data_IF_902999286619
#
_entry.id   IF_902999286619
#
_cell.length_a   1.000
_cell.length_b   1.000
_cell.length_c   1.000
_cell.angle_alpha   90.00
_cell.angle_beta   90.00
_cell.angle_gamma   90.00
#
_symmetry.space_group_name_H-M   'P 1'
#
loop_
_entity.id
_entity.type
_entity.pdbx_description
1 polymer ?
#
# COMPACT_ATOMS: atom_id res chain seq x y z
N UNK A 1 -18.02 -11.64 -9.94
CA UNK A 1 -16.56 -12.47 -9.43
C UNK A 1 -16.91 -13.82 -9.78
N UNK A 2 -15.83 -14.48 -10.60
CA UNK A 2 -16.35 -15.97 -10.71
C UNK A 2 -16.10 -16.58 -9.65
N UNK A 3 -16.77 -18.07 -9.15
CA UNK A 3 -16.63 -18.38 -7.94
C UNK A 3 -15.05 -19.06 -7.50
N UNK A 4 -14.37 -19.17 -9.01
CA UNK A 4 -12.99 -19.53 -8.63
C UNK A 4 -12.39 -18.04 -7.84
N UNK A 5 -12.24 -17.32 -7.93
CA UNK A 5 -11.98 -16.04 -7.68
C UNK A 5 -12.16 -16.06 -6.06
N UNK A 6 -13.51 -15.91 -5.77
CA UNK A 6 -14.03 -16.08 -4.83
C UNK A 6 -13.79 -16.96 -3.49
N UNK A 7 -13.35 -18.55 -4.18
CA UNK A 7 -12.78 -19.74 -3.31
C UNK A 7 -11.05 -19.65 -2.96
N UNK A 8 -10.46 -18.56 -4.32
CA UNK A 8 -9.12 -18.45 -3.91
C UNK A 8 -8.68 -17.46 -2.74
N UNK A 9 -9.53 -16.13 -2.78
CA UNK A 9 -9.87 -15.47 -1.60
C UNK A 9 -9.68 -15.65 -0.69
N UNK A 10 -10.64 -16.91 -0.34
CA UNK A 10 -11.23 -17.22 1.04
C UNK A 10 -10.28 -18.36 1.59
N UNK A 11 -9.42 -18.60 0.66
CA UNK A 11 -7.71 -19.73 0.84
C UNK A 11 -6.88 -18.68 1.51
N UNK A 12 -6.91 -17.81 0.74
CA UNK A 12 -5.79 -16.01 1.02
C UNK A 12 -6.30 -15.87 2.54
N UNK A 13 -7.38 -15.70 2.59
CA UNK A 13 -8.05 -15.02 3.99
C UNK A 13 -7.83 -16.46 5.25
N UNK A 14 -8.36 -17.27 4.79
CA UNK A 14 -7.89 -18.33 6.12
C UNK A 14 -6.42 -18.19 6.10
N UNK A 15 -5.54 -18.73 5.45
CA UNK A 15 -4.10 -18.95 5.78
C UNK A 15 -3.22 -17.58 6.18
N UNK A 16 -3.48 -16.51 5.81
CA UNK A 16 -3.18 -15.36 6.63
C UNK A 16 -3.86 -14.73 7.68
N UNK A 17 -5.16 -14.48 7.34
CA UNK A 17 -5.85 -13.97 8.87
C UNK A 17 -6.79 -15.38 9.57
N UNK A 18 -6.64 -16.61 9.41
CA UNK A 18 -7.31 -17.75 10.05
C UNK A 18 -8.78 -17.77 9.61
N UNK A 19 -9.21 -18.86 10.33
CA UNK A 19 -10.68 -19.66 10.10
C UNK A 19 -11.42 -18.07 10.32
N UNK A 20 -11.25 -17.09 11.32
CA UNK A 20 -12.20 -16.25 11.92
C UNK A 20 -12.97 -15.07 11.00
N UNK A 21 -11.74 -14.76 9.65
CA UNK A 21 -11.49 -14.01 8.49
C UNK A 21 -12.59 -14.46 7.43
N UNK A 22 -12.59 -15.90 7.29
CA UNK A 22 -13.60 -16.49 6.61
C UNK A 22 -14.62 -16.91 6.77
N UNK A 23 -15.22 -17.20 7.87
CA UNK A 23 -16.45 -16.37 8.78
C UNK A 23 -16.71 -15.40 8.62
N UNK A 24 -16.30 -14.07 9.03
CA UNK A 24 -16.21 -12.93 9.29
C UNK A 24 -16.80 -12.09 8.04
N UNK A 25 -16.27 -13.37 6.52
CA UNK A 25 -16.30 -12.51 5.15
C UNK A 25 -17.33 -13.26 4.05
N UNK A 26 -17.59 -14.33 4.96
CA UNK A 26 -18.64 -14.96 4.51
C UNK A 26 -19.25 -14.67 3.13
N UNK A 27 -20.36 -13.51 4.08
CA UNK A 27 -21.62 -12.86 3.39
C UNK A 27 -20.93 -12.08 2.29
N UNK A 28 -20.34 -11.29 2.69
CA UNK A 28 -19.03 -10.51 1.89
C UNK A 28 -19.10 -11.32 0.30
N UNK A 29 -18.31 -12.81 1.02
CA UNK A 29 -18.50 -13.35 -0.97
C UNK A 29 -19.82 -13.67 -1.58
N UNK A 30 -20.68 -13.92 -0.69
CA UNK A 30 -21.74 -14.58 -1.22
C UNK A 30 -22.54 -13.11 -1.89
N UNK A 31 -22.76 -12.39 -1.25
CA UNK A 31 -24.04 -11.15 -1.05
C UNK A 31 -23.50 -9.46 -2.07
N UNK A 32 -22.05 -9.78 -1.42
CA UNK A 32 -21.15 -8.79 -1.99
C UNK A 32 -21.42 -7.82 -1.03
N UNK A 33 -21.30 -6.24 -1.08
CA UNK A 33 -21.50 -5.21 0.09
C UNK A 33 -22.79 -5.27 1.28
N UNK A 34 -21.92 -5.50 2.31
CA UNK A 34 -22.59 -6.40 3.25
C UNK A 34 -22.79 -5.11 4.74
N UNK A 35 -23.93 -4.70 5.49
CA UNK A 35 -23.97 -4.20 6.90
C UNK A 35 -23.15 -4.81 7.63
N UNK A 36 -22.76 -3.83 8.86
CA UNK A 36 -22.12 -4.61 9.81
C UNK A 36 -23.12 -5.76 10.66
N UNK A 37 -24.22 -5.43 10.82
CA UNK A 37 -25.51 -6.06 11.46
C UNK A 37 -25.74 -7.23 10.63
N UNK A 38 -25.54 -7.15 9.54
CA UNK A 38 -25.80 -8.17 8.63
C UNK A 38 -24.47 -9.36 8.67
N UNK A 39 -23.36 -8.93 8.60
CA UNK A 39 -22.10 -9.80 9.08
C UNK A 39 -22.09 -10.47 9.90
N UNK A 40 -22.26 -9.86 11.18
CA UNK A 40 -22.59 -10.13 12.66
C UNK A 40 -23.92 -11.33 13.11
N UNK A 41 -25.03 -10.92 11.94
CA UNK A 41 -26.04 -12.46 11.74
C UNK A 41 -25.91 -13.32 11.02
N UNK A 42 -24.63 -13.19 9.86
CA UNK A 42 -24.07 -14.26 8.98
C UNK A 42 -23.66 -15.16 9.95
N UNK A 43 -22.42 -14.28 10.75
CA UNK A 43 -21.26 -15.00 11.49
C UNK A 43 -21.64 -16.10 12.84
N UNK A 44 -22.83 -15.45 13.47
CA UNK A 44 -23.64 -15.50 14.88
C UNK A 44 -23.60 -17.62 15.39
N UNK A 45 -23.04 -18.18 14.49
CA UNK A 45 -23.58 -19.37 14.57
C UNK A 45 -22.04 -19.86 15.18
N UNK A 46 -21.05 -19.49 14.34
CA UNK A 46 -19.84 -19.92 14.63
C UNK A 46 -18.77 -19.04 15.40
N UNK A 47 -19.06 -17.89 15.15
CA UNK A 47 -18.39 -17.10 16.20
C UNK A 47 -19.18 -15.90 17.20
N UNK A 48 -18.36 -15.45 18.32
CA UNK A 48 -18.74 -14.35 19.12
C UNK A 48 -18.96 -12.82 18.78
N UNK A 49 -19.68 -12.16 17.99
CA UNK A 49 -19.55 -10.85 18.02
C UNK A 49 -18.47 -9.67 17.68
N UNK A 50 -17.77 -9.72 19.52
CA UNK A 50 -16.60 -8.92 19.50
C UNK A 50 -15.20 -9.22 18.69
N UNK A 51 -15.41 -11.14 18.23
CA UNK A 51 -14.61 -11.74 17.49
C UNK A 51 -14.45 -11.12 16.14
N UNK A 52 -15.53 -11.15 15.85
CA UNK A 52 -15.93 -10.81 14.36
C UNK A 52 -15.87 -9.50 14.29
N UNK A 53 -15.47 -8.34 15.24
CA UNK A 53 -15.38 -6.66 14.87
C UNK A 53 -14.31 -7.24 15.48
N UNK A 54 -13.22 -7.53 16.19
CA UNK A 54 -11.93 -7.51 16.35
C UNK A 54 -11.38 -8.11 14.93
N UNK A 55 -11.74 -9.42 13.94
CA UNK A 55 -11.51 -9.76 12.76
C UNK A 55 -11.35 -8.41 11.48
N UNK A 56 -13.01 -7.97 11.71
CA UNK A 56 -12.79 -6.82 10.58
C UNK A 56 -11.71 -5.31 10.78
N UNK A 57 -11.58 -4.97 11.84
CA UNK A 57 -10.80 -4.10 12.16
C UNK A 57 -9.11 -4.60 11.60
N UNK A 58 -8.90 -5.93 11.50
CA UNK A 58 -7.78 -5.92 11.33
C UNK A 58 -7.50 -6.26 9.52
N UNK A 59 -8.54 -6.52 8.90
CA UNK A 59 -8.68 -6.53 7.47
C UNK A 59 -8.96 -5.23 6.92
N UNK A 60 -9.41 -4.86 7.79
CA UNK A 60 -9.49 -3.03 7.30
C UNK A 60 -8.09 -2.81 7.54
N UNK A 61 -7.07 -2.84 8.43
CA UNK A 61 -6.17 -2.12 8.85
C UNK A 61 -5.02 -2.67 7.43
N UNK A 62 -5.34 -3.94 6.97
CA UNK A 62 -4.58 -4.34 5.76
C UNK A 62 -5.12 -4.06 4.81
N UNK A 63 -6.53 -3.17 4.58
CA UNK A 63 -6.97 -2.62 3.36
C UNK A 63 -8.09 -3.97 2.64
N UNK A 64 -8.04 -5.01 3.48
CA UNK A 64 -8.67 -6.51 2.71
C UNK A 64 -10.85 -6.00 2.49
N UNK A 65 -10.63 -4.88 2.84
CA UNK A 65 -12.59 -4.36 3.66
C UNK A 65 -11.77 -2.71 2.77
N UNK A 66 -12.93 -2.80 1.91
CA UNK A 66 -13.50 -1.40 1.13
C UNK A 66 -14.74 -0.99 2.44
N UNK A 67 -14.56 0.19 2.71
CA UNK A 67 -16.06 0.93 3.34
C UNK A 67 -16.80 1.89 2.30
N UNK A 68 -18.36 1.56 2.03
CA UNK A 68 -18.88 2.45 1.28
C UNK A 68 -19.98 2.85 2.41
N UNK A 69 -19.84 4.14 2.63
CA UNK A 69 -20.94 5.13 3.01
C UNK A 69 -21.95 5.56 2.13
N UNK A 70 -23.21 4.64 2.01
CA UNK A 70 -24.18 5.22 1.41
C UNK A 70 -25.03 5.80 2.89
N UNK A 71 -26.65 5.21 3.15
CA UNK A 71 -27.39 5.60 4.04
C UNK A 71 -26.72 4.72 5.18
N UNK A 72 -26.00 3.58 5.10
CA UNK A 72 -25.77 2.76 6.03
C UNK A 72 -24.06 2.40 6.14
N UNK A 73 -23.60 2.31 7.06
CA UNK A 73 -21.86 1.63 6.31
C UNK A 73 -21.94 0.15 6.33
N UNK A 74 -21.80 0.07 4.90
CA UNK A 74 -21.04 -1.64 3.90
C UNK A 74 -20.01 -1.68 3.89
N UNK A 75 -19.53 -2.68 4.09
CA UNK A 75 -18.41 -3.36 3.87
C UNK A 75 -18.35 -4.40 3.08
N UNK A 76 -17.28 -4.34 2.02
CA UNK A 76 -16.86 -4.96 1.02
C UNK A 76 -15.45 -5.78 0.03
N UNK A 77 -15.26 -6.77 0.03
CA UNK A 77 -14.03 -7.42 -0.07
C UNK A 77 -13.13 -6.50 -1.18
N UNK A 78 -12.03 -6.03 -1.16
CA UNK A 78 -10.67 -5.63 -1.81
C UNK A 78 -10.28 -6.82 -2.62
N UNK A 79 -10.63 -7.29 -3.76
CA UNK A 79 -10.11 -8.54 -4.29
C UNK A 79 -8.85 -8.31 -5.13
N UNK A 80 -8.42 -6.83 -5.52
CA UNK A 80 -6.84 -6.77 -5.63
C UNK A 80 -5.88 -6.56 -4.59
N UNK A 81 -6.42 -5.88 -3.49
CA UNK A 81 -5.65 -6.07 -2.10
C UNK A 81 -5.35 -7.29 -1.79
N UNK A 82 -6.66 -8.76 -2.16
CA UNK A 82 -6.36 -9.70 -1.34
C UNK A 82 -5.10 -10.80 -2.50
N UNK A 83 -5.64 -10.42 -3.62
CA UNK A 83 -4.72 -11.35 -4.16
C UNK A 83 -3.40 -10.91 -4.87
N UNK A 84 -3.14 -9.43 -4.13
CA UNK A 84 -1.60 -9.08 -3.90
C UNK A 84 -0.54 -9.89 -2.54
N UNK A 85 -1.64 -9.84 -1.82
CA UNK A 85 -1.23 -10.78 -0.70
C UNK A 85 0.30 -11.61 -1.01
N UNK A 86 -0.27 -13.07 -2.00
CA UNK A 86 0.45 -13.84 -2.34
C UNK A 86 1.78 -13.40 -3.34
N UNK A 87 1.99 -12.24 -4.07
CA UNK A 87 2.78 -11.62 -4.69
C UNK A 87 3.64 -10.88 -3.70
N UNK A 88 3.39 -10.50 -3.06
CA UNK A 88 4.34 -9.47 -1.94
C UNK A 88 5.75 -10.13 -1.85
N UNK A 89 6.05 -11.01 -2.17
CA UNK A 89 7.66 -11.68 -1.83
C UNK A 89 8.32 -11.68 -2.84
N UNK A 90 7.60 -11.18 -4.27
CA UNK A 90 7.93 -10.96 -5.44
C UNK A 90 7.99 -8.93 -5.56
N UNK A 91 7.18 -8.78 -5.18
CA UNK A 91 7.44 -7.28 -4.68
C UNK A 91 8.37 -6.88 -4.26
N UNK A 92 8.78 -7.36 -2.51
CA UNK A 92 10.02 -7.26 -1.84
C UNK A 92 11.23 -6.99 -2.81
N UNK A 93 11.44 -8.38 -3.35
CA UNK A 93 12.41 -8.63 -3.96
C UNK A 93 12.81 -7.64 -5.06
N UNK A 94 11.59 -6.82 -5.95
CA UNK A 94 11.62 -6.09 -6.64
C UNK A 94 11.77 -4.33 -5.89
N UNK A 95 11.54 -3.82 -4.80
CA UNK A 95 11.69 -3.34 -4.14
C UNK A 95 13.56 -3.14 -3.93
N UNK A 96 14.30 -4.28 -4.00
CA UNK A 96 15.41 -4.86 -3.04
C UNK A 96 16.25 -4.40 -4.43
N UNK A 97 15.77 -4.89 -5.50
CA UNK A 97 16.55 -4.33 -6.99
C UNK A 97 16.75 -2.76 -6.98
N UNK A 98 15.56 -1.96 -6.72
CA UNK A 98 16.09 -0.60 -7.10
C UNK A 98 16.59 0.49 -5.96
N UNK A 99 16.09 -0.16 -4.72
CA UNK A 99 16.17 0.62 -3.94
C UNK A 99 16.74 -0.01 -2.40
N UNK A 100 17.64 -1.30 -2.75
CA UNK A 100 18.50 -2.01 -1.74
C UNK A 100 17.35 -2.80 -0.26
N UNK A 101 18.68 -2.88 0.02
CA UNK A 101 18.61 -3.80 1.04
C UNK A 101 17.26 -3.15 2.69
N UNK A 102 17.85 -2.11 2.83
CA UNK A 102 16.79 -1.47 4.33
C UNK A 102 15.67 -1.08 3.24
N UNK A 103 15.31 -0.99 2.15
CA UNK A 103 13.46 -1.02 1.08
C UNK A 103 13.41 -2.23 1.04
N UNK A 104 13.77 -3.17 1.10
CA UNK A 104 13.21 -4.51 0.97
C UNK A 104 12.52 -4.66 2.61
N UNK A 105 13.33 -4.69 3.41
CA UNK A 105 12.88 -4.75 5.03
C UNK A 105 12.03 -3.86 5.17
N UNK A 106 11.92 -3.02 5.46
CA UNK A 106 10.94 -1.65 5.03
C UNK A 106 9.57 -1.97 4.53
N UNK A 107 9.67 -2.59 3.75
CA UNK A 107 8.57 -3.07 2.44
C UNK A 107 8.05 -4.10 2.98
N UNK A 108 8.84 -5.35 3.53
CA UNK A 108 8.13 -6.61 4.39
C UNK A 108 7.00 -6.34 5.63
N UNK A 109 8.42 -5.26 6.64
CA UNK A 109 7.38 -4.92 7.86
C UNK A 109 6.10 -3.71 7.46
N UNK A 110 6.04 -3.08 6.32
CA UNK A 110 4.84 -2.10 6.25
C UNK A 110 3.89 -3.06 5.72
N UNK A 111 4.16 -3.81 4.64
CA UNK A 111 3.02 -5.20 4.28
C UNK A 111 2.74 -5.96 5.59
N UNK A 112 3.23 -6.25 6.47
CA UNK A 112 3.23 -7.45 7.49
C UNK A 112 1.94 -6.20 8.00
N UNK A 113 2.41 -4.74 8.65
CA UNK A 113 1.56 -4.28 9.52
C UNK A 113 0.13 -3.65 8.97
N UNK A 114 0.53 -3.32 7.40
CA UNK A 114 -0.51 -2.59 6.74
C UNK A 114 -0.60 -1.35 6.73
N UNK A 115 -1.78 -0.70 6.91
CA UNK A 115 -2.14 0.98 7.22
C UNK A 115 -1.50 1.00 8.65
N UNK A 116 -0.80 1.91 8.56
CA UNK A 116 0.17 2.65 9.85
C UNK A 116 0.10 3.94 10.15
N UNK A 117 0.52 4.34 11.16
CA UNK A 117 0.97 6.01 11.28
C UNK A 117 2.51 5.86 11.21
N UNK A 118 2.85 6.90 9.86
CA UNK A 118 4.55 6.62 9.74
C UNK A 118 5.69 6.61 11.33
N UNK A 119 4.86 7.02 12.40
CA UNK A 119 5.78 6.83 13.21
C UNK A 119 5.70 5.48 13.84
N UNK A 120 5.03 4.93 13.99
CA UNK A 120 4.54 3.62 14.60
C UNK A 120 5.13 2.44 13.87
N UNK A 121 5.01 2.47 12.36
CA UNK A 121 5.93 1.56 11.44
C UNK A 121 7.47 1.65 11.42
N UNK A 122 8.02 2.68 11.28
CA UNK A 122 9.14 3.30 11.69
C UNK A 122 9.96 2.63 12.89
N UNK A 123 9.21 2.93 14.35
CA UNK A 123 9.38 2.30 15.21
C UNK A 123 9.51 0.90 15.23
N UNK A 124 8.65 0.28 14.88
CA UNK A 124 8.29 -1.30 14.16
C UNK A 124 9.45 -1.62 13.90
N UNK A 125 9.94 -1.04 12.69
CA UNK A 125 11.27 -1.36 12.11
C UNK A 125 12.57 -1.67 12.75
N UNK A 126 12.58 -0.29 13.11
CA UNK A 126 13.70 0.03 14.52
C UNK A 126 13.75 -1.18 15.42
N UNK A 127 12.76 -1.70 16.46
CA UNK A 127 12.50 -2.35 17.35
C UNK A 127 12.76 -3.70 16.46
N UNK A 128 12.04 -4.04 15.22
CA UNK A 128 12.62 -5.32 14.70
C UNK A 128 13.87 -5.42 14.33
N UNK A 129 14.95 -4.01 14.24
CA UNK A 129 16.18 -4.75 13.61
C UNK A 129 16.85 -4.23 15.01
N UNK A 130 16.95 -3.68 15.92
CA UNK A 130 17.50 -3.67 17.41
C UNK A 130 17.43 -5.39 17.81
N UNK A 131 16.44 -5.69 17.63
CA UNK A 131 16.50 -7.65 18.09
C UNK A 131 17.48 -7.68 18.07
N UNK A 132 18.59 -7.83 16.95
CA UNK A 132 19.56 -8.78 16.66
C UNK A 132 20.83 -8.83 17.18
N UNK A 133 20.99 -7.95 18.09
CA UNK A 133 22.42 -7.59 18.90
C UNK A 133 23.08 -7.11 18.37
N UNK A 134 22.94 -5.87 17.53
CA UNK A 134 24.26 -5.15 16.64
C UNK A 134 24.79 -4.37 17.26
N UNK A 135 25.93 -4.12 17.00
CA UNK A 135 27.04 -2.92 17.66
C UNK A 135 26.06 -1.56 16.93
N UNK A 136 26.34 -1.00 18.15
CA UNK A 136 25.78 0.02 18.29
C UNK A 136 26.01 1.58 17.29
N UNK A 137 27.29 1.08 16.83
CA UNK A 137 27.59 1.83 14.76
C UNK A 137 26.29 1.69 13.94
N UNK A 138 26.31 0.35 13.92
CA UNK A 138 25.48 -0.30 12.85
C UNK A 138 23.91 -0.21 13.04
N UNK A 139 23.06 0.32 14.12
CA UNK A 139 21.85 1.13 14.68
C UNK A 139 22.11 2.07 14.25
N UNK A 140 22.91 2.83 14.67
CA UNK A 140 22.87 3.82 14.32
C UNK A 140 22.54 4.09 12.47
N UNK A 141 23.57 3.88 11.60
CA UNK A 141 24.02 3.58 10.13
C UNK A 141 22.34 2.88 9.48
N UNK A 142 21.72 1.84 10.08
CA UNK A 142 20.48 1.72 9.96
C UNK A 142 19.33 2.84 9.61
N UNK A 143 19.54 3.11 10.66
CA UNK A 143 18.80 4.66 10.60
C UNK A 143 18.58 5.79 10.07
N UNK A 144 19.96 5.84 9.90
CA UNK A 144 20.56 7.11 8.68
C UNK A 144 19.83 6.12 7.07
N UNK A 145 20.03 4.97 7.24
CA UNK A 145 19.33 4.41 5.47
C UNK A 145 17.99 4.08 5.74
N UNK A 146 17.61 4.46 6.76
CA UNK A 146 15.65 3.42 6.54
C UNK A 146 15.15 4.98 6.68
N UNK A 147 16.08 6.32 7.16
CA UNK A 147 15.19 8.14 7.05
C UNK A 147 15.26 7.75 5.54
N UNK A 148 16.43 7.64 4.90
CA UNK A 148 16.58 7.79 3.50
C UNK A 148 15.78 7.68 2.41
N UNK A 149 15.44 5.53 3.03
CA UNK A 149 14.68 4.99 2.27
C UNK A 149 13.47 5.36 2.17
N UNK A 150 12.96 5.64 3.45
CA UNK A 150 11.63 6.22 3.86
C UNK A 150 10.84 7.16 2.81
N UNK A 151 11.77 8.38 2.66
CA UNK A 151 11.58 9.49 2.27
C UNK A 151 11.78 9.38 1.20
N UNK A 152 12.14 8.80 0.34
CA UNK A 152 12.16 8.12 -1.05
C UNK A 152 11.71 6.97 -1.54
N UNK A 153 10.96 6.49 -1.11
CA UNK A 153 9.89 5.38 -1.65
C UNK A 153 8.33 5.92 -1.47
N UNK A 154 8.39 7.17 -0.38
CA UNK A 154 7.62 8.43 -0.73
C UNK A 154 7.22 8.89 -1.56
N UNK A 155 8.77 9.70 -1.90
CA UNK A 155 8.30 10.46 -3.20
C UNK A 155 8.19 9.56 -4.35
N UNK A 156 8.96 8.76 -4.78
CA UNK A 156 8.84 7.85 -5.79
C UNK A 156 6.98 6.98 -5.79
N UNK A 157 6.15 7.28 -4.72
CA UNK A 157 5.25 6.80 -4.48
C UNK A 157 4.92 5.03 -4.50
N UNK A 158 6.26 4.58 -3.94
CA UNK A 158 6.14 3.41 -3.90
C UNK A 158 5.78 2.49 -2.87
N UNK A 159 5.23 3.78 -1.67
CA UNK A 159 4.22 4.15 -0.32
C UNK A 159 3.61 5.38 -0.73
N UNK A 160 2.14 5.09 -0.60
CA UNK A 160 1.33 5.62 -0.78
C UNK A 160 1.18 6.38 0.90
N UNK A 161 0.72 7.83 0.65
CA UNK A 161 -0.07 8.58 1.88
C UNK A 161 -1.47 8.25 1.89
N UNK A 162 -2.12 7.83 2.64
CA UNK A 162 -3.85 7.62 2.77
C UNK A 162 -4.01 8.48 3.58
N UNK A 163 -4.92 9.31 3.61
CA UNK A 163 -5.47 10.11 4.67
C UNK A 163 -6.85 9.49 5.13
N UNK A 164 -6.04 9.47 6.13
CA UNK A 164 -6.75 8.46 7.49
C UNK A 164 -8.60 8.99 7.34
N UNK A 165 -9.00 9.98 6.82
CA UNK A 165 -10.38 10.41 7.16
C UNK A 165 -10.96 10.00 5.46
N UNK A 166 -10.17 9.75 4.87
CA UNK A 166 -10.52 8.94 3.31
C UNK A 166 -10.58 7.53 3.15
N UNK A 167 -11.91 7.22 3.80
CA UNK A 167 -11.97 5.99 3.86
C UNK A 167 -12.86 5.16 2.41
N UNK A 168 -13.65 6.65 2.30
CA UNK A 168 -14.07 6.43 1.16
C UNK A 168 -13.76 7.55 -0.27
N UNK A 169 -13.84 6.83 -1.47
CA UNK A 169 -14.49 6.91 -2.86
C UNK A 169 -13.85 6.77 -3.57
N UNK A 170 -14.38 5.53 -4.14
CA UNK A 170 -14.12 4.77 -5.40
C UNK A 170 -16.15 4.89 -6.12
N UNK A 171 -16.13 6.21 -6.50
CA UNK A 171 -17.26 6.07 -7.17
C UNK A 171 -17.29 5.75 -8.27
N UNK A 172 -17.99 4.49 -8.20
CA UNK A 172 -18.51 3.97 -9.22
C UNK A 172 -19.06 4.45 -10.49
N UNK A 173 -18.26 4.93 -11.49
CA UNK A 173 -18.62 5.75 -13.07
C UNK A 173 -18.82 4.18 -13.98
N UNK A 174 -19.44 3.35 -14.26
CA UNK A 174 -19.79 2.45 -15.00
C UNK A 174 -20.81 1.98 -14.27
N UNK A 175 -22.47 2.63 -14.89
CA UNK A 175 -23.11 2.20 -16.23
C UNK A 175 -24.46 2.69 -16.24
N UNK A 176 -24.40 3.90 -17.38
CA UNK A 176 -26.18 4.01 -17.15
C UNK A 176 -26.66 4.66 -18.67
N UNK A 177 -26.31 3.65 -19.80
CA UNK A 177 -26.79 4.63 -21.19
C UNK A 177 -27.82 4.67 -21.10
N UNK A 178 -28.41 6.10 -21.50
CA UNK A 178 -29.40 6.60 -22.12
C UNK A 178 -30.25 7.59 -21.75
N UNK A 179 -29.93 8.94 -22.23
CA UNK A 179 -31.20 10.29 -22.59
C UNK A 179 -30.16 11.75 -22.69
N UNK A 180 -30.78 12.29 -23.61
CA UNK A 180 -29.92 13.21 -24.38
C UNK A 180 -30.44 14.52 -23.39
N UNK A 181 -28.98 15.13 -23.86
CA UNK A 181 -28.70 16.65 -22.76
C UNK A 181 -29.22 17.53 -22.77
N UNK A 182 -29.70 18.09 -21.94
CA UNK A 182 -29.59 19.77 -21.34
C UNK A 182 -28.72 20.18 -20.23
N UNK A 183 -28.33 21.49 -20.93
CA UNK A 183 -26.97 22.55 -20.61
C UNK A 183 -27.30 22.99 -19.62
N UNK A 184 -25.85 23.59 -18.74
CA UNK A 184 -25.66 24.36 -17.95
C UNK A 184 -26.04 23.60 -16.40
N UNK A 185 -24.46 23.11 -16.48
CA UNK A 185 -24.56 23.34 -14.52
C UNK A 185 -22.93 22.62 -14.50
N UNK A 186 -22.05 23.31 -13.52
CA UNK A 186 -20.75 23.72 -13.52
C UNK A 186 -19.80 22.00 -13.07
N UNK A 187 -19.09 22.14 -13.92
CA UNK A 187 -17.74 21.23 -13.63
C UNK A 187 -17.57 21.14 -12.34
N UNK A 188 -17.42 19.66 -11.84
CA UNK A 188 -17.03 19.01 -10.33
C UNK A 188 -15.86 19.65 -10.13
N UNK A 189 -15.59 20.51 -9.26
CA UNK A 189 -13.96 21.02 -8.92
C UNK A 189 -13.67 19.60 -8.40
N UNK A 190 -12.90 18.58 -9.36
CA UNK A 190 -11.64 17.84 -8.82
C UNK A 190 -11.16 18.57 -7.64
N UNK A 191 -11.57 18.53 -6.41
CA UNK A 191 -10.62 19.23 -5.33
C UNK A 191 -9.30 18.10 -4.94
N UNK A 192 -8.56 18.40 -6.16
CA UNK A 192 -7.07 17.56 -5.68
C UNK A 192 -6.57 18.35 -4.63
N UNK A 193 -6.98 17.98 -3.31
CA UNK A 193 -5.83 18.55 -2.10
C UNK A 193 -4.55 18.52 -2.75
N UNK A 194 -4.12 19.77 -2.68
CA UNK A 194 -2.32 20.15 -3.66
C UNK A 194 -1.49 18.55 -3.17
N UNK A 195 -1.42 17.96 -3.85
CA UNK A 195 0.19 16.71 -3.89
C UNK A 195 1.48 17.62 -3.61
N UNK A 196 0.93 18.74 -3.59
CA UNK A 196 2.32 19.94 -3.13
C UNK A 196 3.54 19.24 -2.21
N UNK A 197 4.08 18.53 -2.35
CA UNK A 197 5.30 18.38 -1.81
C UNK A 197 5.75 18.80 -0.27
N UNK A 198 4.85 17.60 0.19
CA UNK A 198 4.76 16.86 1.87
C UNK A 198 5.88 16.93 1.77
N UNK A 199 7.41 17.57 1.97
CA UNK A 199 9.02 17.25 1.92
C UNK A 199 8.74 16.22 3.73
N UNK A 200 8.57 14.75 3.60
CA UNK A 200 8.92 14.18 5.46
C UNK A 200 10.36 14.41 5.33
N UNK A 201 10.80 15.44 6.29
CA UNK A 201 12.06 15.51 6.66
C UNK A 201 12.94 14.85 7.06
N UNK A 202 13.56 14.28 6.34
CA UNK A 202 15.05 12.89 6.70
C UNK A 202 15.27 13.43 8.02
N UNK A 203 15.93 14.50 8.40
CA UNK A 203 17.05 14.86 9.23
C UNK A 203 16.48 14.78 10.46
N UNK A 204 15.13 15.13 10.54
CA UNK A 204 14.31 14.94 11.90
C UNK A 204 13.78 13.52 12.27
N UNK A 205 13.29 12.77 11.42
CA UNK A 205 13.20 11.46 11.30
C UNK A 205 14.21 10.76 11.87
N UNK A 206 15.27 11.15 11.77
CA UNK A 206 16.79 10.36 11.94
C UNK A 206 16.96 10.65 13.44
N UNK A 207 17.03 12.27 13.49
CA UNK A 207 17.05 12.24 14.69
C UNK A 207 16.27 12.33 16.17
N UNK A 208 14.99 11.79 15.61
CA UNK A 208 13.93 11.11 16.65
C UNK A 208 14.54 9.97 17.21
N UNK A 209 14.86 9.20 15.83
CA UNK A 209 14.98 7.75 15.73
C UNK A 209 16.49 7.08 16.62
N UNK A 210 17.51 8.03 16.46
CA UNK A 210 18.50 7.83 17.45
C UNK A 210 18.40 8.22 18.72
N UNK A 211 17.96 9.45 18.81
CA UNK A 211 16.98 9.29 20.20
C UNK A 211 16.58 7.98 20.88
N UNK A 212 15.43 7.62 20.21
CA UNK A 212 14.96 6.18 20.36
C UNK A 212 16.05 5.42 20.57
N UNK A 213 16.99 5.29 19.80
CA UNK A 213 18.71 4.29 20.06
C UNK A 213 19.13 4.27 21.34
N UNK A 214 19.47 5.29 21.43
CA UNK A 214 20.16 6.05 22.56
C UNK A 214 19.43 6.04 23.87
N UNK A 215 17.51 6.19 24.22
CA UNK A 215 17.29 6.28 25.36
C UNK A 215 16.07 5.09 25.84
N UNK A 216 15.73 4.38 24.52
CA UNK A 216 14.57 3.45 24.39
C UNK A 216 13.60 3.88 24.41
N UNK A 217 13.20 5.36 24.53
CA UNK A 217 12.24 5.75 24.44
C UNK A 217 11.87 6.71 23.17
N UNK A 218 10.70 6.52 22.46
CA UNK A 218 10.63 7.45 21.97
C UNK A 218 9.53 8.78 21.79
N UNK A 219 10.65 9.56 21.78
CA UNK A 219 9.47 10.81 22.50
C UNK A 219 9.49 11.83 20.76
N UNK A 220 8.33 10.85 19.89
CA UNK A 220 7.80 11.66 19.16
C UNK A 220 7.09 12.74 19.46
N UNK A 221 7.43 13.93 18.65
CA UNK A 221 6.40 15.25 18.95
C UNK A 221 4.99 15.05 18.77
N UNK A 222 4.67 14.21 19.20
CA UNK A 222 3.03 13.90 18.93
C UNK A 222 2.59 14.03 20.63
N UNK A 223 1.79 14.46 20.58
CA UNK A 223 0.97 14.16 22.38
C UNK A 223 0.33 12.49 22.59
N UNK A 224 1.08 12.07 23.54
CA UNK A 224 0.79 10.91 23.57
C UNK A 224 -0.27 10.85 24.98
N UNK A 225 -1.60 11.35 24.70
CA UNK A 225 -2.46 11.25 25.62
C UNK A 225 -2.43 9.65 26.62
N UNK A 226 -1.72 8.80 26.30
CA UNK A 226 -1.91 7.54 26.90
C UNK A 226 -0.91 7.31 28.19
N UNK A 227 -0.10 8.29 28.35
CA UNK A 227 1.10 7.91 29.50
C UNK A 227 1.12 9.12 30.60
N UNK A 228 0.39 9.19 31.83
CA UNK A 228 0.73 9.74 32.92
C UNK A 228 2.02 9.68 33.63
N UNK A 229 2.97 10.10 33.16
CA UNK A 229 4.44 10.24 33.89
C UNK A 229 4.88 11.51 33.18
N UNK A 230 5.55 11.83 34.87
CA UNK A 230 6.11 13.31 34.75
C UNK A 230 6.94 13.96 34.13
N UNK A 231 7.16 14.35 33.26
CA UNK A 231 7.97 15.23 32.40
C UNK A 231 9.01 15.87 33.19
N UNK A 232 10.30 15.15 33.09
CA UNK A 232 11.49 15.20 33.23
C UNK A 232 12.04 16.09 32.31
N UNK A 233 12.78 17.45 32.81
CA UNK A 233 13.12 19.03 32.24
C UNK A 233 14.05 18.18 30.80
N UNK A 234 13.49 18.33 29.52
CA UNK A 234 14.84 18.98 28.62
C UNK A 234 14.01 18.32 27.53
N UNK A 235 12.71 19.17 26.53
CA UNK A 235 12.31 18.89 25.75
C UNK A 235 11.72 19.88 25.04
N UNK A 236 12.59 20.37 23.73
CA UNK A 236 12.11 21.37 22.52
C UNK A 236 11.15 21.22 22.66
N UNK A 237 10.03 21.68 22.64
CA UNK A 237 8.72 21.80 22.31
C UNK A 237 8.60 21.97 21.15
N UNK A 238 8.37 20.68 20.31
CA UNK A 238 7.80 20.83 18.52
C UNK A 238 6.71 21.18 18.63
N UNK A 239 6.40 22.69 18.31
CA UNK A 239 4.97 23.29 18.07
C UNK A 239 4.00 22.17 17.08
N UNK A 240 3.13 22.15 17.51
CA UNK A 240 2.00 21.04 16.88
C UNK A 240 1.93 21.59 15.40
N UNK A 241 2.01 22.60 15.41
CA UNK A 241 2.34 23.13 13.27
C UNK A 241 3.09 22.64 12.62
N UNK A 242 4.34 22.14 13.30
CA UNK A 242 5.71 21.38 12.46
C UNK A 242 5.51 20.56 11.69
N UNK A 243 5.60 20.30 10.20
CA UNK A 243 5.72 20.05 9.23
C UNK A 243 6.23 18.57 9.65
N UNK A 244 6.95 18.39 10.54
CA UNK A 244 7.72 16.90 11.21
C UNK A 244 6.41 15.96 12.02
N UNK A 245 5.58 16.61 12.72
CA UNK A 245 4.32 16.22 13.51
C UNK A 245 3.07 15.63 12.74
N UNK A 246 2.75 17.14 11.63
CA UNK A 246 2.15 16.66 10.22
C UNK A 246 2.37 15.14 9.30
N UNK A 247 3.95 14.98 9.25
CA UNK A 247 4.39 13.83 8.32
C UNK A 247 4.46 12.74 9.40
N UNK A 248 4.78 12.24 10.82
CA UNK A 248 4.71 11.43 11.27
C UNK A 248 3.21 10.83 11.95
N UNK A 249 2.09 11.68 11.71
CA UNK A 249 0.06 11.36 12.33
C UNK A 249 0.05 11.14 10.21
N UNK A 250 0.87 10.83 9.25
CA UNK A 250 0.71 10.63 7.96
C UNK A 250 0.14 8.58 7.92
N UNK A 251 -0.99 8.16 7.58
CA UNK A 251 -0.79 6.72 7.57
C UNK A 251 -0.61 6.74 5.61
N UNK A 252 0.42 5.21 6.01
CA UNK A 252 1.45 5.02 4.74
C UNK A 252 0.88 3.47 5.34
N UNK A 253 1.17 3.17 3.46
CA UNK A 253 1.02 1.90 3.04
C UNK A 253 1.32 1.42 1.44
N UNK A 254 1.93 -0.07 1.30
CA UNK A 254 2.54 -0.27 -0.11
C UNK A 254 1.34 0.46 -0.93
N UNK A 255 2.25 1.02 -2.36
CA UNK A 255 0.71 1.26 -3.31
C UNK A 255 1.19 0.29 -4.54
N UNK A 256 -0.05 -0.70 -4.50
CA UNK A 256 0.09 -1.79 -5.46
C UNK A 256 -0.22 -1.04 -7.04
N UNK A 257 -0.16 -0.38 -7.21
CA UNK A 257 -0.83 -0.05 -8.62
C UNK A 257 0.98 0.40 -8.91
N UNK A 258 1.44 1.53 -8.03
CA UNK A 258 3.09 1.75 -8.36
C UNK A 258 3.63 0.46 -8.50
N UNK A 259 3.89 -0.69 -7.72
CA UNK A 259 4.50 -1.79 -7.61
C UNK A 259 4.11 -2.49 -8.93
N UNK A 260 2.93 -2.65 -9.64
CA UNK A 260 2.55 -3.42 -10.50
C UNK A 260 2.73 -2.59 -11.96
N UNK A 261 3.21 -1.40 -11.94
CA UNK A 261 3.57 -1.08 -12.99
C UNK A 261 5.30 -0.85 -13.58
N UNK A 262 5.69 -0.76 -12.01
CA UNK A 262 6.90 -1.21 -11.82
C UNK A 262 7.61 -2.63 -12.75
N UNK A 263 6.58 -3.57 -11.96
CA UNK A 263 6.76 -4.94 -12.04
C UNK A 263 6.62 -5.26 -13.86
N UNK A 264 5.65 -4.70 -14.42
CA UNK A 264 5.48 -4.61 -15.94
C UNK A 264 6.34 -4.04 -16.68
N UNK A 265 6.90 -3.00 -16.41
CA UNK A 265 8.06 -2.18 -16.87
C UNK A 265 8.80 -3.17 -16.91
N UNK A 266 9.88 -3.94 -15.79
CA UNK A 266 10.58 -4.73 -15.79
C UNK A 266 10.44 -6.50 -16.84
N UNK A 267 9.07 -6.61 -16.74
CA UNK A 267 8.87 -7.72 -17.86
C UNK A 267 8.87 -7.05 -19.30
N UNK A 268 8.84 -5.99 -19.80
CA UNK A 268 9.05 -5.24 -20.83
C UNK A 268 10.22 -5.00 -21.07
N UNK A 269 10.82 -4.82 -20.21
CA UNK A 269 12.82 -4.60 -20.59
C UNK A 269 13.10 -6.05 -20.57
N UNK A 270 12.65 -6.90 -19.84
CA UNK A 270 13.09 -8.06 -19.44
C UNK A 270 13.27 -9.20 -21.22
N UNK A 271 11.70 -8.60 -21.55
CA UNK A 271 11.19 -8.68 -23.21
C UNK A 271 12.08 -8.42 -24.29
N UNK A 272 12.09 -6.95 -23.99
CA UNK A 272 12.99 -6.58 -24.95
C UNK A 272 14.31 -6.59 -25.50
N UNK A 273 15.17 -7.12 -24.32
CA UNK A 273 16.26 -7.95 -23.82
C UNK A 273 16.44 -9.43 -24.46
N UNK A 274 15.77 -10.14 -24.37
CA UNK A 274 15.48 -11.16 -25.11
C UNK A 274 15.17 -11.59 -26.53
N UNK A 275 14.19 -10.44 -26.91
CA UNK A 275 14.24 -10.37 -28.49
C UNK A 275 14.92 -9.21 -29.40
N UNK A 276 15.77 -8.06 -28.65
CA UNK A 276 16.15 -7.20 -29.64
C UNK A 276 17.65 -6.73 -28.72
N UNK A 277 18.13 -7.41 -27.86
CA UNK A 277 19.68 -7.58 -27.39
C UNK A 277 19.70 -6.56 -26.23
N UNK A 278 20.28 -6.93 -25.28
CA UNK A 278 20.51 -5.84 -24.07
C UNK A 278 20.33 -4.75 -24.33
N UNK A 279 21.05 -4.10 -25.25
CA UNK A 279 21.25 -2.44 -25.48
C UNK A 279 20.14 -2.05 -25.63
N UNK A 280 19.13 -2.53 -26.33
CA UNK A 280 17.47 -2.51 -26.67
C UNK A 280 16.46 -2.24 -25.39
N UNK A 281 16.77 -3.51 -24.29
CA UNK A 281 16.40 -3.28 -23.08
C UNK A 281 16.37 -2.19 -22.09
N UNK A 282 18.04 -1.98 -22.23
CA UNK A 282 18.13 -0.48 -21.40
C UNK A 282 17.97 0.33 -21.81
N UNK A 283 17.81 1.08 -22.94
CA UNK A 283 17.05 2.04 -23.66
C UNK A 283 15.73 2.24 -23.16
N UNK A 284 15.02 0.78 -23.59
CA UNK A 284 13.65 1.13 -22.94
C UNK A 284 13.19 0.96 -21.65
N UNK A 285 14.34 0.12 -20.48
CA UNK A 285 14.27 0.99 -19.12
C UNK A 285 14.62 2.21 -19.59
N UNK A 286 15.56 3.13 -19.18
CA UNK A 286 15.46 4.44 -19.60
C UNK A 286 14.41 5.42 -19.81
N UNK A 287 14.14 5.08 -20.77
CA UNK A 287 12.54 5.39 -20.79
C UNK A 287 11.27 5.34 -20.68
N UNK A 288 10.81 4.44 -19.99
CA UNK A 288 10.42 3.52 -18.71
C UNK A 288 10.37 4.44 -17.75
N UNK A 289 11.62 4.59 -17.05
CA UNK A 289 12.05 5.79 -15.81
C UNK A 289 11.92 6.90 -15.92
N UNK A 290 12.26 7.01 -17.52
CA UNK A 290 12.02 9.21 -17.67
C UNK A 290 10.19 9.23 -17.43
N UNK A 291 9.51 8.37 -18.20
CA UNK A 291 8.14 8.65 -18.22
C UNK A 291 7.57 8.40 -17.17
N UNK A 292 7.79 7.73 -16.21
CA UNK A 292 7.49 7.54 -14.66
C UNK A 292 7.55 8.76 -13.82
N UNK A 293 9.22 9.05 -14.33
CA UNK A 293 9.42 10.81 -13.70
C UNK A 293 8.54 11.70 -13.58
N UNK A 294 7.73 11.83 -15.08
CA UNK A 294 7.49 12.56 -15.80
C UNK A 294 5.81 12.85 -15.30
N UNK A 295 5.51 11.78 -14.45
CA UNK A 295 3.79 11.37 -13.72
C UNK A 295 3.16 11.14 -14.90
N UNK A 296 4.16 11.27 -16.39
CA UNK A 296 2.43 10.24 -17.02
C UNK A 296 2.08 9.14 -17.57
N UNK A 297 1.37 8.65 -16.66
CA UNK A 297 1.25 7.36 -16.20
C UNK A 297 1.09 6.21 -17.44
N UNK A 298 1.87 5.68 -17.16
CA UNK A 298 2.66 5.04 -18.35
C UNK A 298 1.67 3.79 -18.42
N UNK A 299 0.33 3.99 -18.15
CA UNK A 299 -0.77 2.79 -18.40
C UNK A 299 -1.14 2.69 -19.84
N UNK A 300 -0.23 1.80 -20.25
CA UNK A 300 -0.84 1.45 -21.73
C UNK A 300 -2.12 1.08 -21.69
N UNK A 301 -3.17 1.47 -21.69
CA UNK A 301 -4.49 0.64 -21.94
C UNK A 301 -4.70 0.41 -23.05
N UNK A 302 -3.89 -0.25 -23.91
CA UNK A 302 -4.33 -1.11 -24.96
C UNK A 302 -5.48 -1.86 -24.58
N UNK A 303 -6.78 -1.65 -25.83
CA UNK A 303 -7.89 -2.33 -25.21
C UNK A 303 -7.27 -3.80 -26.46
N UNK A 304 -6.35 -4.07 -26.46
CA UNK A 304 -5.98 -5.17 -27.39
C UNK A 304 -5.06 -6.27 -26.31
N UNK A 305 -4.97 -6.05 -25.60
CA UNK A 305 -4.02 -6.65 -24.57
C UNK A 305 -5.04 -7.88 -23.73
N UNK A 306 -6.12 -8.08 -24.34
CA UNK A 306 -6.85 -9.63 -24.03
C UNK A 306 -6.72 -10.27 -25.59
N UNK A 307 -5.95 -11.37 -25.42
CA UNK A 307 -5.86 -12.47 -26.60
C UNK A 307 -5.15 -12.11 -27.54
N UNK A 308 -3.53 -12.37 -27.29
CA UNK A 308 -2.68 -12.86 -28.60
C UNK A 308 -3.30 -14.46 -28.72
N UNK A 309 -4.18 -14.71 -29.54
CA UNK A 309 -3.82 -16.12 -29.68
C UNK A 309 -2.73 -17.18 -29.98
N UNK A 310 -2.70 -18.60 -29.57
CA UNK A 310 -1.40 -19.07 -29.94
C UNK A 310 -0.91 -19.41 -31.94
N UNK A 311 -1.81 -18.94 -32.17
CA UNK A 311 -1.95 -18.95 -34.07
C UNK A 311 -0.68 -17.78 -34.49
N UNK A 312 -0.80 -16.93 -33.94
CA UNK A 312 -0.39 -15.64 -34.32
C UNK A 312 1.83 -16.33 -34.20
N UNK A 313 1.77 -16.68 -32.96
CA UNK A 313 3.48 -17.49 -32.40
C UNK A 313 3.51 -18.27 -33.78
N UNK A 314 2.86 -19.16 -34.53
CA UNK A 314 3.22 -19.95 -35.38
C UNK A 314 3.28 -19.59 -36.67
N UNK A 315 3.13 -18.14 -37.24
CA UNK A 315 3.16 -17.69 -38.26
C UNK A 315 4.46 -17.32 -38.60
N UNK A 316 5.08 -16.30 -37.53
CA UNK A 316 6.68 -15.81 -38.11
C UNK A 316 8.17 -17.38 -38.20
N UNK A 317 7.36 -18.35 -37.63
CA UNK A 317 8.57 -19.36 -37.76
C UNK A 317 8.81 -19.53 -39.27
N UNK A 318 8.19 -19.26 -40.21
CA UNK A 318 7.60 -19.95 -41.68
C UNK A 318 8.36 -19.04 -42.82
N UNK A 319 9.24 -18.16 -42.66
CA UNK A 319 9.70 -17.46 -43.35
C UNK A 319 10.86 -16.57 -43.45
N UNK A 320 11.84 -17.81 -42.14
CA UNK A 320 13.33 -18.01 -42.06
C UNK A 320 13.72 -19.90 -42.18
N UNK A 321 13.50 -20.31 -43.54
CA UNK A 321 13.94 -21.92 -43.81
C UNK A 321 14.21 -21.70 -45.09
#
# INVERSE_FOLDING_TARGET
MSDTASEYACYILNKYFGEAATVSTHILCVKGSSSLSEILRDSHKKLHSSRVCKCLISLIRHSMLTIQKDSILKYSLNYERIFFVPRLPLFCKLVFHYYGKVAEQAMIYFSMFGRGSLSDLLVYCVKKHLHSKLPVEEQHSYVEALGTTVTTLVKTNVLQIVNPKLWSVESNKETNVSAVPSRTAEAPVHVNVSESEMQIPKDDICEALHNYISSGFVNWPIANERNNEPVRKRVKRYDESSELVKSLKLVVCPNIKTLETMWRDRLICQLASEKLGEICGDILSHLLCIATAANRGTGITSPESGAVSRSEVGLHISLFS
#
